data_IF_624759708155
#
_entry.id   IF_624759708155
#
_cell.length_a   1.000
_cell.length_b   1.000
_cell.length_c   1.000
_cell.angle_alpha   90.00
_cell.angle_beta   90.00
_cell.angle_gamma   90.00
#
_symmetry.space_group_name_H-M   'P 1'
#
loop_
_entity.id
_entity.type
_entity.pdbx_description
1 polymer ?
#
# COMPACT_ATOMS: atom_id res chain seq x y z
N UNK A 1 -23.32 12.98 11.56
CA UNK A 1 -22.58 12.72 12.44
C UNK A 1 -21.70 11.82 11.23
N UNK A 2 -20.76 12.52 10.22
CA UNK A 2 -20.17 11.65 9.23
C UNK A 2 -18.88 10.91 9.73
N UNK A 3 -19.35 9.87 10.05
CA UNK A 3 -18.24 8.98 10.30
C UNK A 3 -17.20 9.05 9.43
N UNK A 4 -16.02 9.27 9.54
CA UNK A 4 -14.69 9.57 8.67
C UNK A 4 -14.47 7.92 8.57
N UNK A 5 -14.56 7.50 8.11
CA UNK A 5 -14.50 5.80 7.36
C UNK A 5 -12.95 6.53 7.21
N UNK A 6 -12.15 5.49 7.56
CA UNK A 6 -10.71 5.85 7.12
C UNK A 6 -10.81 5.33 5.98
N UNK A 7 -10.07 5.96 4.96
CA UNK A 7 -9.85 5.31 3.81
C UNK A 7 -9.32 3.87 3.35
N UNK A 8 -9.73 3.03 3.22
CA UNK A 8 -9.42 1.92 2.65
C UNK A 8 -8.50 1.75 1.87
N UNK A 9 -7.78 1.49 1.81
CA UNK A 9 -6.58 0.79 1.40
C UNK A 9 -6.38 -0.85 0.57
N UNK A 10 -6.21 -1.20 -0.65
CA UNK A 10 -6.30 -2.54 -0.59
C UNK A 10 -5.15 -2.71 -1.77
N UNK A 11 -4.27 -4.11 -1.28
CA UNK A 11 -3.17 -4.56 -2.16
C UNK A 11 -3.51 -5.76 -3.24
N UNK A 12 -3.45 -5.47 -4.29
CA UNK A 12 -4.35 -6.83 -5.50
C UNK A 12 -2.80 -7.13 -6.20
N UNK A 13 -2.39 -8.19 -5.92
CA UNK A 13 -1.53 -8.61 -6.76
C UNK A 13 -2.02 -9.47 -8.04
N UNK A 14 -1.53 -9.38 -9.05
CA UNK A 14 -1.75 -9.01 -10.42
C UNK A 14 -0.22 -9.82 -11.43
N UNK A 15 -0.70 -10.89 -11.81
CA UNK A 15 0.30 -11.61 -13.19
C UNK A 15 -0.47 -11.02 -14.48
N UNK A 16 0.67 -11.10 -15.02
CA UNK A 16 0.50 -10.86 -17.01
C UNK A 16 1.70 -11.19 -17.23
N UNK A 17 1.45 -12.26 -18.62
CA UNK A 17 2.94 -12.50 -19.32
C UNK A 17 3.93 -12.73 -18.90
N UNK A 18 3.53 -13.67 -17.72
CA UNK A 18 4.95 -13.68 -16.26
C UNK A 18 5.40 -12.97 -15.70
N UNK A 19 5.11 -11.67 -16.05
CA UNK A 19 5.26 -10.97 -14.81
C UNK A 19 4.23 -10.32 -13.80
N UNK A 20 5.11 -10.06 -13.04
CA UNK A 20 4.00 -10.08 -11.25
C UNK A 20 3.80 -8.33 -11.24
N UNK A 21 2.38 -7.90 -10.53
CA UNK A 21 2.35 -6.56 -10.18
C UNK A 21 1.61 -6.59 -8.76
N UNK A 22 1.70 -5.37 -8.73
CA UNK A 22 1.23 -4.55 -7.26
C UNK A 22 0.43 -3.96 -7.52
N UNK A 23 -0.54 -4.02 -7.41
CA UNK A 23 -2.01 -3.08 -7.79
C UNK A 23 -2.14 -2.62 -6.52
N UNK A 24 -2.36 -1.22 -6.64
CA UNK A 24 -2.89 -0.56 -5.00
C UNK A 24 -3.98 0.15 -5.37
N UNK A 25 -5.05 0.04 -4.41
CA UNK A 25 -6.03 0.34 -4.61
C UNK A 25 -6.94 1.78 -3.02
N UNK A 26 -7.49 2.65 -3.16
CA UNK A 26 -7.56 3.61 -2.19
C UNK A 26 -8.55 3.73 -2.49
N UNK A 27 -10.11 3.72 -1.48
CA UNK A 27 -11.37 3.45 -1.78
C UNK A 27 -12.02 3.35 -3.00
N UNK A 28 -11.62 1.83 -3.43
CA UNK A 28 -11.91 1.40 -4.10
C UNK A 28 -11.78 1.77 -5.87
N UNK A 29 -10.30 3.11 -5.65
CA UNK A 29 -9.86 3.97 -6.88
C UNK A 29 -8.56 3.09 -7.06
N UNK A 30 -8.37 2.95 -8.56
CA UNK A 30 -6.69 2.40 -8.68
C UNK A 30 -5.73 3.92 -8.19
N UNK A 31 -4.83 3.87 -7.61
CA UNK A 31 -3.96 4.30 -7.36
C UNK A 31 -2.70 4.42 -7.67
N UNK A 32 -2.41 3.00 -7.83
CA UNK A 32 -0.53 3.34 -8.03
C UNK A 32 -0.76 1.54 -8.42
N UNK A 33 0.31 0.88 -9.56
CA UNK A 33 0.94 -0.59 -9.90
C UNK A 33 2.23 0.02 -9.41
N UNK A 34 3.15 -1.12 -8.92
CA UNK A 34 4.47 -1.43 -8.81
C UNK A 34 4.64 -2.39 -9.30
N UNK A 35 5.71 -2.19 -10.24
CA UNK A 35 6.10 -3.66 -10.98
C UNK A 35 6.70 -3.00 -12.28
N UNK A 36 6.60 -4.35 -13.79
CA UNK A 36 6.81 -5.63 -13.23
C UNK A 36 7.75 -6.24 -12.73
N UNK A 37 7.82 -6.92 -11.84
CA UNK A 37 8.47 -7.93 -10.85
C UNK A 37 9.03 -8.91 -12.22
N UNK A 38 9.75 -9.84 -11.72
CA UNK A 38 10.01 -10.87 -12.61
C UNK A 38 9.94 -12.57 -12.00
N UNK A 39 9.53 -12.47 -10.93
CA UNK A 39 9.51 -13.15 -9.70
C UNK A 39 7.98 -13.03 -8.51
N UNK A 40 7.34 -13.84 -8.39
CA UNK A 40 6.52 -13.72 -7.01
C UNK A 40 7.05 -13.50 -5.94
N UNK A 41 8.57 -13.50 -5.43
CA UNK A 41 8.84 -13.23 -4.20
C UNK A 41 9.22 -12.05 -4.53
N UNK A 42 9.80 -10.98 -5.24
CA UNK A 42 10.30 -9.99 -6.05
C UNK A 42 9.20 -9.00 -5.12
N UNK A 43 7.66 -9.52 -6.07
CA UNK A 43 6.84 -8.50 -5.63
C UNK A 43 6.16 -8.41 -4.18
N UNK A 44 6.66 -9.78 -3.53
CA UNK A 44 6.20 -9.73 -2.11
C UNK A 44 7.13 -9.29 -1.50
N UNK A 45 8.64 -9.03 -1.55
CA UNK A 45 9.52 -8.24 -0.78
C UNK A 45 8.78 -6.56 -1.17
N UNK A 46 8.99 -6.50 -2.25
CA UNK A 46 8.33 -5.18 -2.58
C UNK A 46 6.77 -4.62 -1.89
N UNK A 47 6.04 -6.02 -1.55
CA UNK A 47 4.94 -5.45 -0.93
C UNK A 47 4.64 -5.51 1.11
N UNK A 48 5.86 -6.20 0.92
CA UNK A 48 6.48 -6.04 2.62
C UNK A 48 7.44 -4.77 3.03
N UNK A 49 8.01 -4.53 2.34
CA UNK A 49 8.83 -3.28 2.17
C UNK A 49 8.20 -2.02 2.34
N UNK A 50 6.81 -2.02 1.31
CA UNK A 50 5.85 -0.63 1.64
C UNK A 50 5.04 -0.83 2.70
N UNK A 51 4.70 -1.83 3.22
CA UNK A 51 3.86 -2.06 4.68
C UNK A 51 5.37 -1.54 5.50
N UNK A 52 6.12 -2.14 5.76
CA UNK A 52 7.31 -1.41 6.76
C UNK A 52 7.39 -0.12 6.66
N UNK A 53 7.25 0.70 5.39
CA UNK A 53 8.03 2.35 5.14
C UNK A 53 6.50 2.66 5.91
N UNK A 54 4.99 2.67 5.29
CA UNK A 54 3.84 2.79 6.13
C UNK A 54 3.97 2.63 7.36
N UNK A 55 4.51 1.20 8.03
CA UNK A 55 4.34 1.45 9.87
C UNK A 55 5.60 2.50 10.09
N UNK A 56 6.72 2.33 9.28
CA UNK A 56 7.90 3.47 10.17
C UNK A 56 7.26 5.13 9.67
N UNK A 57 6.20 4.82 8.57
CA UNK A 57 6.32 6.42 9.18
C UNK A 57 4.69 7.43 10.01
N UNK A 58 4.69 5.93 10.74
CA UNK A 58 3.56 6.24 11.69
C UNK A 58 3.93 5.70 12.84
N UNK A 59 4.14 6.97 14.39
CA UNK A 59 3.29 7.85 14.18
C UNK A 59 4.66 9.21 14.12
N UNK A 60 4.36 9.93 12.99
CA UNK A 60 5.21 11.51 13.09
C UNK A 60 4.27 12.36 12.78
N UNK A 61 2.96 12.13 12.62
CA UNK A 61 2.16 12.87 12.66
C UNK A 61 0.74 12.87 13.43
N UNK A 62 1.18 12.49 14.70
CA UNK A 62 0.16 12.93 16.02
C UNK A 62 1.40 13.71 16.66
N UNK A 63 0.54 15.28 16.22
CA UNK A 63 0.84 16.18 16.80
C UNK A 63 1.11 16.36 17.85
N UNK A 64 2.41 17.08 18.72
CA UNK A 64 2.94 17.24 19.73
C UNK A 64 1.65 18.56 20.27
N UNK A 65 0.75 18.14 21.13
CA UNK A 65 -0.14 19.13 21.65
C UNK A 65 0.79 19.21 23.46
N UNK A 66 1.16 20.41 23.74
CA UNK A 66 1.05 20.36 24.93
C UNK A 66 -0.16 20.96 25.92
N UNK A 67 0.01 19.92 26.99
CA UNK A 67 -1.20 20.45 28.11
C UNK A 67 -0.45 20.75 29.13
#
# INVERSE_FOLDING_TARGET
>A
MTEKLGSLVEYVHRQAIGQYWLDIYVDRGHWAALGPFATPTERQDAHDDMLAMMRASGPHDLSERPQ
#
